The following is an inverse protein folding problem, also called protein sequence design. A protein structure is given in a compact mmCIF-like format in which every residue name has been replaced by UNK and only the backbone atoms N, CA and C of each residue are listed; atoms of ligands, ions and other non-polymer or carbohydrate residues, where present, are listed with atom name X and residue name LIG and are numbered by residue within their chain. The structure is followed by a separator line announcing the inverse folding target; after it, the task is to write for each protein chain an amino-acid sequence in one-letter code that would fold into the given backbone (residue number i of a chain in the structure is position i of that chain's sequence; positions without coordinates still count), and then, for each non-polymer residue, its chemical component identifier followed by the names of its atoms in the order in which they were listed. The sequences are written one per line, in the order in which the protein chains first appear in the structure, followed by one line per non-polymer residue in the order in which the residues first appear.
data_IF_857226281818
#
_entry.id   IF_857226281818
#
_cell.length_a   1.000
_cell.length_b   1.000
_cell.length_c   1.000
_cell.angle_alpha   90.00
_cell.angle_beta   90.00
_cell.angle_gamma   90.00
#
_symmetry.space_group_name_H-M   'P 1'
#
loop_
_entity.id
_entity.type
_entity.pdbx_description
1 polymer ?
#
# COMPACT_ATOMS: atom_id res chain seq x y z
N UNK A 1 -21.12 6.82 -23.61
CA UNK A 1 -20.09 6.08 -23.15
C UNK A 1 -18.66 7.04 -23.59
N UNK A 2 -18.13 7.32 -21.98
CA UNK A 2 -17.07 8.09 -21.40
C UNK A 2 -16.06 7.59 -22.69
N UNK A 3 -15.05 8.44 -23.22
CA UNK A 3 -13.75 8.52 -23.75
C UNK A 3 -12.81 9.35 -23.03
N UNK A 4 -11.81 8.77 -22.67
CA UNK A 4 -10.38 9.12 -22.56
C UNK A 4 -8.91 8.93 -23.17
N UNK A 5 -8.21 9.28 -23.39
CA UNK A 5 -7.07 9.08 -23.88
C UNK A 5 -6.41 7.72 -23.01
N UNK A 6 -6.34 7.71 -21.58
CA UNK A 6 -6.15 6.85 -20.81
C UNK A 6 -6.37 6.69 -19.99
N UNK A 7 -6.74 5.33 -19.40
CA UNK A 7 -7.77 4.72 -17.85
C UNK A 7 -6.84 4.71 -17.11
N UNK A 8 -6.48 4.52 -15.97
CA UNK A 8 -5.40 4.64 -15.08
C UNK A 8 -6.46 3.31 -13.79
N UNK A 9 -6.16 2.33 -13.83
CA UNK A 9 -6.77 1.22 -12.71
C UNK A 9 -6.05 1.18 -11.35
N UNK A 10 -6.75 1.77 -10.28
CA UNK A 10 -6.10 1.98 -9.05
C UNK A 10 -5.55 3.65 -8.58
N UNK A 11 -6.01 4.08 -7.82
CA UNK A 11 -5.35 5.08 -6.72
C UNK A 11 -4.15 5.14 -5.75
N UNK A 12 -3.43 3.96 -5.88
CA UNK A 12 -2.35 3.35 -5.45
C UNK A 12 -1.29 4.56 -5.46
N UNK A 13 -0.11 5.11 -5.18
CA UNK A 13 1.00 5.47 -5.61
C UNK A 13 1.75 5.25 -6.88
N UNK A 14 1.53 4.30 -7.30
CA UNK A 14 1.82 3.58 -8.81
C UNK A 14 0.78 4.14 -9.84
N UNK A 15 -0.04 4.51 -9.52
CA UNK A 15 -0.96 4.92 -10.49
C UNK A 15 -1.44 5.90 -10.12
N UNK A 16 -1.43 7.07 -9.10
CA UNK A 16 -0.92 8.05 -9.17
C UNK A 16 -0.05 8.78 -9.84
N UNK A 17 0.92 8.47 -9.81
CA UNK A 17 2.33 8.56 -10.58
C UNK A 17 1.72 8.29 -11.93
N UNK A 18 1.41 7.78 -12.63
CA UNK A 18 1.14 7.27 -13.95
C UNK A 18 0.33 8.64 -14.52
N UNK A 19 -0.71 8.81 -13.53
CA UNK A 19 -1.43 9.63 -14.13
C UNK A 19 -1.17 11.01 -13.86
N UNK A 20 -0.57 11.37 -13.49
CA UNK A 20 0.17 12.82 -13.18
C UNK A 20 1.13 13.23 -14.16
N UNK A 21 1.85 12.26 -14.52
CA UNK A 21 3.23 12.13 -15.90
C UNK A 21 2.38 12.49 -16.58
N UNK A 22 1.57 11.74 -17.09
CA UNK A 22 0.16 11.70 -18.18
C UNK A 22 -0.40 12.88 -18.29
N UNK A 23 -1.06 13.58 -17.15
CA UNK A 23 -1.58 14.90 -16.86
C UNK A 23 -0.32 16.02 -17.14
N UNK A 24 0.53 15.73 -16.67
CA UNK A 24 1.61 17.18 -17.18
C UNK A 24 1.95 16.79 -18.66
N UNK A 25 1.99 16.00 -18.92
CA UNK A 25 2.19 16.21 -20.63
C UNK A 25 0.79 16.68 -21.55
N UNK A 26 -0.49 17.14 -20.78
CA UNK A 26 -1.55 17.12 -21.19
C UNK A 26 -2.49 16.48 -21.89
N UNK A 27 -2.01 14.91 -21.58
CA UNK A 27 -3.48 13.73 -22.20
C UNK A 27 -4.77 13.69 -21.16
N UNK A 28 -5.67 13.10 -21.87
CA UNK A 28 -6.97 13.43 -21.20
C UNK A 28 -7.10 11.76 -20.01
N UNK A 29 -6.65 12.29 -19.47
CA UNK A 29 -6.38 10.80 -17.87
C UNK A 29 -8.09 10.81 -17.36
N UNK A 30 -8.12 9.41 -17.10
CA UNK A 30 -8.94 9.26 -15.66
C UNK A 30 -8.45 7.86 -14.77
N UNK A 31 -8.82 7.94 -13.65
CA UNK A 31 -8.09 7.27 -12.52
C UNK A 31 -9.31 6.56 -11.82
N UNK A 32 -9.51 5.58 -11.97
CA UNK A 32 -10.31 4.52 -11.41
C UNK A 32 -10.00 3.88 -10.16
N UNK A 33 -10.48 4.35 -9.40
CA UNK A 33 -10.18 3.35 -7.31
C UNK A 33 -11.46 2.47 -6.78
N UNK A 34 -11.21 1.39 -7.02
CA UNK A 34 -12.29 0.67 -6.27
C UNK A 34 -13.00 0.98 -4.64
N UNK A 35 -12.02 1.65 -4.00
CA UNK A 35 -12.48 2.01 -2.68
C UNK A 35 -12.80 3.33 -2.61
N UNK A 36 -13.39 3.68 -1.25
CA UNK A 36 -13.33 5.48 -0.88
C UNK A 36 -12.34 6.39 -1.02
N UNK A 37 -11.34 5.55 -0.81
CA UNK A 37 -10.15 6.61 -0.48
C UNK A 37 -9.26 6.21 -1.45
N UNK A 38 -8.33 7.27 -1.94
CA UNK A 38 -6.43 6.52 -2.27
C UNK A 38 -5.73 5.91 -1.53
N UNK A 39 -4.45 5.89 -1.48
CA UNK A 39 -3.39 4.94 -1.28
C UNK A 39 -3.42 4.11 -0.95
N UNK A 40 -4.13 2.85 -1.77
CA UNK A 40 -4.35 1.64 -1.22
C UNK A 40 -3.73 0.83 0.02
N UNK A 41 -2.23 0.12 -0.33
CA UNK A 41 -1.66 0.02 0.41
C UNK A 41 -1.07 0.84 1.50
N UNK A 42 -0.97 2.56 1.26
CA UNK A 42 -0.51 3.66 2.27
C UNK A 42 -1.77 3.74 2.49
N UNK A 43 -2.25 3.17 3.98
CA UNK A 43 -3.86 3.06 4.92
C UNK A 43 -3.48 3.73 6.37
N UNK A 44 -3.75 5.06 6.11
CA UNK A 44 -3.35 5.86 7.89
C UNK A 44 -4.38 6.48 8.17
N UNK A 45 -4.86 5.92 9.52
CA UNK A 45 -5.77 5.92 10.88
C UNK A 45 -5.85 6.92 11.86
N UNK A 46 -6.65 8.22 12.05
CA UNK A 46 -6.53 9.05 12.75
C UNK A 46 -6.50 8.31 14.40
N UNK A 47 -5.22 9.13 15.20
CA UNK A 47 -5.15 8.69 16.85
C UNK A 47 -6.13 9.16 17.66
N UNK A 48 -6.70 10.54 17.27
CA UNK A 48 -7.79 11.18 17.61
C UNK A 48 -8.98 11.42 16.97
N UNK A 49 -10.16 12.06 17.58
CA UNK A 49 -11.32 12.62 17.32
C UNK A 49 -11.29 13.43 15.61
N UNK A 50 -10.14 14.76 16.06
CA UNK A 50 -9.96 15.09 14.77
C UNK A 50 -8.94 14.71 13.91
N UNK A 51 -9.06 15.24 12.57
CA UNK A 51 -8.42 14.49 11.49
C UNK A 51 -6.89 15.34 11.38
N UNK A 52 -6.77 16.14 12.21
CA UNK A 52 -5.53 16.89 12.51
C UNK A 52 -4.31 16.41 13.42
N UNK A 53 -4.51 15.20 13.75
CA UNK A 53 -3.54 14.32 14.45
C UNK A 53 -2.76 13.46 13.90
N UNK A 54 -1.45 13.76 14.26
CA UNK A 54 -0.57 12.55 13.30
C UNK A 54 -1.39 10.98 13.33
N UNK A 55 -1.11 10.22 11.96
CA UNK A 55 -1.63 9.14 11.67
C UNK A 55 -1.01 7.71 12.26
N UNK A 56 -2.03 7.06 12.54
CA UNK A 56 -1.65 5.77 12.45
C UNK A 56 -1.25 4.54 11.49
N UNK A 57 0.14 4.58 10.94
CA UNK A 57 -0.21 3.35 9.53
C UNK A 57 -0.57 2.06 10.04
N UNK A 58 -1.81 2.10 9.28
CA UNK A 58 -1.72 0.34 9.17
C UNK A 58 -1.26 -0.56 7.93
N UNK A 59 -0.89 0.29 7.37
CA UNK A 59 -0.30 0.08 5.68
C UNK A 59 1.60 0.18 5.77
N UNK A 60 2.01 0.10 4.57
CA UNK A 60 3.33 0.91 4.68
C UNK A 60 3.29 1.89 5.63
N UNK A 61 4.52 1.99 6.63
CA UNK A 61 4.93 3.08 7.36
C UNK A 61 6.43 4.24 6.98
N UNK A 62 7.35 3.02 6.41
CA UNK A 62 8.80 4.10 6.80
C UNK A 62 9.34 4.26 5.08
N UNK A 63 10.13 5.11 4.74
CA UNK A 63 10.55 5.36 3.73
C UNK A 63 12.30 5.69 3.96
N UNK A 64 13.39 4.87 3.31
CA UNK A 64 14.80 4.97 3.41
C UNK A 64 15.32 6.23 2.74
N UNK A 65 16.54 5.85 2.71
CA UNK A 65 17.67 7.15 2.41
C UNK A 65 18.10 6.70 1.17
N UNK A 66 18.03 5.27 0.80
CA UNK A 66 18.30 5.06 -0.66
C UNK A 66 17.05 4.33 -1.40
N UNK A 67 15.86 5.50 -1.18
CA UNK A 67 14.57 6.02 -2.09
C UNK A 67 14.41 7.41 -2.44
N UNK A 68 15.72 7.53 -3.52
CA UNK A 68 15.38 9.04 -3.91
C UNK A 68 14.51 9.39 -4.70
N UNK A 69 13.20 9.01 -5.02
CA UNK A 69 12.25 8.91 -5.55
C UNK A 69 11.17 9.47 -4.66
N UNK A 70 11.14 8.47 -3.62
CA UNK A 70 9.98 9.50 -2.39
C UNK A 70 10.59 9.93 -1.75
N UNK A 71 11.61 10.37 -1.45
CA UNK A 71 12.27 11.54 -1.04
C UNK A 71 11.92 13.01 -1.64
N UNK A 72 12.70 12.71 -3.07
CA UNK A 72 12.48 14.38 -3.79
C UNK A 72 10.70 14.36 -4.04
N UNK A 73 10.15 13.42 -3.65
CA UNK A 73 8.27 12.97 -4.22
C UNK A 73 7.90 14.21 -2.57
N UNK A 74 8.45 13.41 -1.38
CA UNK A 74 8.08 14.24 0.08
C UNK A 74 8.50 15.90 0.19
N UNK A 75 9.44 16.03 -0.15
CA UNK A 75 10.70 17.40 -0.76
C UNK A 75 9.42 18.20 -2.01
N UNK A 76 9.11 17.59 -2.86
CA UNK A 76 8.17 18.67 -3.54
C UNK A 76 6.80 18.98 -3.08
N UNK A 77 6.46 17.78 -2.58
CA UNK A 77 4.96 17.72 -1.86
C UNK A 77 4.82 18.44 -0.72
N UNK A 78 6.35 19.18 0.17
CA UNK A 78 6.56 19.95 1.40
C UNK A 78 5.84 18.96 2.43
N UNK A 79 6.24 18.13 2.63
CA UNK A 79 5.19 17.29 3.70
C UNK A 79 6.15 17.06 4.44
N UNK A 80 6.05 17.09 6.19
CA UNK A 80 6.71 16.96 6.89
C UNK A 80 7.22 15.82 7.48
N UNK A 81 8.00 15.22 7.56
CA UNK A 81 8.84 14.06 8.53
C UNK A 81 9.66 14.05 9.78
N UNK A 82 9.77 12.41 10.21
CA UNK A 82 10.70 12.81 11.29
C UNK A 82 11.21 11.66 11.15
N UNK A 83 11.96 11.07 11.56
CA UNK A 83 13.19 9.93 11.95
C UNK A 83 12.27 8.52 12.90
N UNK A 84 12.61 7.53 12.72
CA UNK A 84 11.95 6.17 12.82
C UNK A 84 12.65 6.56 14.74
N UNK A 85 12.51 6.35 15.50
CA UNK A 85 12.90 6.32 16.94
C UNK A 85 13.55 5.00 16.83
N UNK A 86 14.50 4.85 17.30
CA UNK A 86 15.46 3.92 17.51
C UNK A 86 16.50 3.49 18.47
N UNK A 87 16.72 4.07 19.05
CA UNK A 87 17.14 4.49 20.53
C UNK A 87 16.87 3.48 21.60
N UNK A 88 17.53 3.33 22.47
CA UNK A 88 17.43 2.17 23.59
C UNK A 88 17.39 0.70 23.38
N UNK A 89 17.12 -0.26 23.65
CA UNK A 89 17.77 -2.00 23.84
C UNK A 89 16.46 -2.49 23.04
N UNK A 90 16.68 -3.37 22.39
CA UNK A 90 15.70 -4.06 21.56
C UNK A 90 15.43 -5.29 22.75
N UNK A 91 14.00 -5.89 22.86
CA UNK A 91 13.90 -7.18 23.03
C UNK A 91 14.00 -8.15 22.33
N UNK A 92 14.56 -9.71 22.98
CA UNK A 92 13.94 -10.41 21.94
C UNK A 92 13.21 -11.65 22.76
N UNK A 93 12.65 -12.77 22.38
CA UNK A 93 11.53 -13.27 22.82
C UNK A 93 11.94 -14.67 22.22
N UNK A 94 12.48 -16.15 23.10
CA UNK A 94 12.57 -17.05 22.61
C UNK A 94 11.68 -18.17 23.65
N UNK A 95 11.52 -19.41 23.59
CA UNK A 95 10.77 -20.16 24.58
C UNK A 95 11.16 -20.49 25.90
N UNK A 96 12.23 -19.75 26.30
CA UNK A 96 12.92 -19.43 27.40
C UNK A 96 12.47 -18.27 28.29
N UNK A 97 12.28 -17.28 27.47
CA UNK A 97 11.68 -15.85 28.06
C UNK A 97 11.80 -14.86 27.26
N UNK A 98 11.91 -14.06 27.69
CA UNK A 98 12.14 -12.05 27.11
C UNK A 98 13.41 -11.85 27.92
N UNK A 99 14.30 -11.78 26.80
CA UNK A 99 15.51 -11.30 26.89
C UNK A 99 16.13 -9.64 26.42
N UNK A 100 16.57 -8.70 26.85
CA UNK A 100 16.95 -7.40 26.58
C UNK A 100 18.14 -7.52 25.63
N UNK A 101 18.55 -6.88 24.30
CA UNK A 101 19.47 -6.62 23.89
C UNK A 101 19.53 -5.53 24.16
N UNK A 102 21.18 -5.33 24.35
CA UNK A 102 22.16 -4.17 24.59
C UNK A 102 21.77 -3.20 22.81
N UNK A 103 21.28 -2.43 22.62
CA UNK A 103 21.12 -1.44 21.65
C UNK A 103 19.39 -1.97 20.94
N UNK A 104 19.45 -1.60 19.51
CA UNK A 104 18.74 -1.93 18.46
C UNK A 104 19.54 -2.54 17.67
N UNK A 105 19.65 -4.21 17.16
CA UNK A 105 20.29 -4.55 16.43
C UNK A 105 18.96 -4.53 14.97
N UNK A 106 17.95 -4.65 15.60
CA UNK A 106 16.76 -5.09 13.99
C UNK A 106 16.23 -3.77 13.48
N UNK A 107 16.45 -2.30 13.54
CA UNK A 107 16.78 -1.54 12.85
C UNK A 107 17.34 -0.86 12.27
N UNK A 108 17.31 -0.21 10.81
CA UNK A 108 18.53 1.49 10.51
C UNK A 108 17.39 1.99 10.43
N UNK A 109 18.22 3.38 10.23
CA UNK A 109 17.57 4.50 10.18
C UNK A 109 16.73 4.65 8.95
N UNK A 110 15.53 4.57 9.42
CA UNK A 110 14.17 5.04 8.40
C UNK A 110 12.88 6.84 8.48
N UNK A 111 12.86 7.40 7.70
CA UNK A 111 11.95 8.19 7.76
C UNK A 111 10.58 7.98 8.03
N UNK A 112 9.40 8.80 8.34
CA UNK A 112 8.19 8.89 8.93
C UNK A 112 7.15 9.81 8.41
N UNK A 113 6.52 10.25 7.66
CA UNK A 113 5.85 11.05 7.71
C UNK A 113 4.65 11.44 8.60
N UNK A 114 5.15 12.93 9.38
CA UNK A 114 4.24 13.27 10.40
C UNK A 114 2.78 12.76 10.46
N UNK A 115 2.21 12.75 9.13
CA UNK A 115 0.56 12.53 9.47
C UNK A 115 0.26 11.48 8.63
N UNK A 116 1.09 10.54 9.10
CA UNK A 116 1.40 8.94 8.11
C UNK A 116 1.07 8.83 6.78
N UNK A 117 2.07 7.59 6.38
CA UNK A 117 2.47 7.75 5.02
C UNK A 117 1.26 7.78 3.63
N UNK A 118 -0.27 7.65 4.35
CA UNK A 118 -0.89 7.98 3.25
C UNK A 118 -1.35 9.42 2.78
N UNK A 119 -0.34 10.61 3.67
CA UNK A 119 -0.55 11.76 3.13
C UNK A 119 0.10 11.94 1.79
N UNK A 120 1.26 10.97 1.25
CA UNK A 120 1.86 10.80 0.13
C UNK A 120 0.41 10.95 -0.83
N UNK A 121 -0.25 9.87 -0.64
CA UNK A 121 -0.92 9.83 -1.94
C UNK A 121 -2.15 10.65 -2.10
N UNK A 122 -2.65 11.42 -0.71
CA UNK A 122 -3.25 12.49 -0.89
C UNK A 122 -3.05 13.30 -1.38
N UNK A 123 -1.77 14.02 -0.75
CA UNK A 123 -1.22 14.83 -1.85
C UNK A 123 -0.78 14.67 -3.38
N UNK A 124 -0.28 13.23 -3.35
CA UNK A 124 -0.25 13.52 -4.92
C UNK A 124 -1.80 13.37 -5.63
N UNK A 125 -3.19 13.25 -5.28
CA UNK A 125 -4.39 12.89 -5.54
C UNK A 125 -4.68 14.37 -5.81
N UNK A 126 -4.41 15.26 -4.77
CA UNK A 126 -4.65 17.06 -5.07
C UNK A 126 -3.81 17.65 -5.91
N UNK A 127 -2.95 17.39 -6.67
CA UNK A 127 -2.18 17.76 -7.83
C UNK A 127 -3.01 17.87 -9.11
N UNK A 128 -3.52 16.27 -9.18
CA UNK A 128 -4.36 15.98 -10.44
C UNK A 128 -5.61 16.83 -10.64
N UNK A 129 -5.89 17.16 -11.82
CA UNK A 129 -6.90 18.06 -11.99
C UNK A 129 -8.39 17.53 -11.49
N UNK A 130 -9.13 18.46 -11.08
CA UNK A 130 -10.45 17.78 -10.22
C UNK A 130 -11.23 17.05 -11.67
N UNK A 131 -11.90 16.25 -11.51
CA UNK A 131 -12.59 15.13 -11.90
C UNK A 131 -11.61 14.07 -12.84
N UNK A 132 -10.34 13.82 -12.60
CA UNK A 132 -9.65 12.95 -13.18
C UNK A 132 -10.05 11.98 -12.14
N UNK A 133 -10.37 11.80 -11.00
CA UNK A 133 -9.88 10.90 -10.09
C UNK A 133 -11.20 10.55 -9.61
N UNK A 134 -12.07 9.00 -10.01
CA UNK A 134 -13.05 8.74 -9.84
C UNK A 134 -12.87 7.85 -8.46
N UNK A 135 -13.44 7.98 -7.51
CA UNK A 135 -13.36 6.52 -6.10
C UNK A 135 -14.57 5.86 -6.07
N UNK A 136 -15.48 4.68 -5.33
CA UNK A 136 -16.04 4.02 -5.96
C UNK A 136 -16.10 3.70 -6.80
N UNK A 137 -15.49 3.22 -8.01
CA UNK A 137 -15.77 2.48 -9.32
C UNK A 137 -14.37 1.62 -9.58
N UNK A 138 -14.69 0.34 -8.78
CA UNK A 138 -14.25 -1.35 -9.24
C UNK A 138 -14.51 -1.03 -11.19
N UNK A 139 -12.95 -1.90 -11.24
CA UNK A 139 -13.39 -1.93 -13.09
C UNK A 139 -13.04 -3.75 -12.82
N UNK A 140 -14.49 -3.95 -13.32
CA UNK A 140 -14.47 -5.72 -13.79
C UNK A 140 -14.07 -6.32 -14.77
N UNK A 141 -14.06 -5.72 -16.05
CA UNK A 141 -13.78 -6.07 -17.53
C UNK A 141 -12.70 -5.03 -18.28
N UNK A 142 -11.67 -5.48 -18.63
CA UNK A 142 -10.94 -4.49 -20.06
C UNK A 142 -11.13 -6.02 -21.13
N UNK A 143 -11.90 -4.55 -22.24
CA UNK A 143 -12.27 -5.38 -23.50
C UNK A 143 -11.42 -4.45 -24.91
N UNK A 144 -10.54 -5.42 -25.95
CA UNK A 144 -10.30 -4.72 -26.91
C UNK A 144 -11.31 -4.37 -27.81
N UNK A 145 -11.71 -3.26 -28.36
CA UNK A 145 -12.45 -2.95 -29.55
C UNK A 145 -11.69 -1.67 -29.99
N UNK A 146 -11.84 -2.44 -31.14
CA UNK A 146 -10.77 -2.40 -32.54
C UNK A 146 -9.46 -1.87 -32.31
N UNK A 147 -9.23 -0.41 -32.02
CA UNK A 147 -7.98 0.39 -31.22
C UNK A 147 -7.98 0.69 -29.92
N UNK A 148 -8.93 0.68 -29.56
CA UNK A 148 -9.36 1.10 -28.34
C UNK A 148 -8.88 0.30 -27.32
N UNK A 149 -9.21 0.22 -26.03
CA UNK A 149 -9.81 -0.75 -24.76
C UNK A 149 -10.70 -0.14 -23.96
N UNK A 150 -11.67 -0.76 -23.85
CA UNK A 150 -13.34 -0.97 -22.99
C UNK A 150 -13.06 -1.79 -21.83
N UNK A 151 -13.05 0.14 -20.92
CA UNK A 151 -12.69 -0.53 -19.23
C UNK A 151 -14.44 -0.68 -18.79
N UNK A 152 -14.40 -1.30 -18.40
CA UNK A 152 -16.35 -1.47 -17.50
C UNK A 152 -15.95 -1.50 -15.95
N UNK A 153 -16.85 -0.37 -15.49
CA UNK A 153 -17.16 -0.36 -13.90
C UNK A 153 -18.53 -0.61 -14.01
N UNK A 154 -18.53 -1.65 -12.32
CA UNK A 154 -19.79 -1.77 -11.83
C UNK A 154 -20.11 -0.48 -11.04
N UNK A 155 -21.31 0.16 -11.27
CA UNK A 155 -21.58 1.06 -10.20
C UNK A 155 -22.14 0.41 -8.96
N UNK A 156 -21.34 0.75 -7.69
CA UNK A 156 -21.82 0.23 -6.42
C UNK A 156 -23.54 1.08 -6.28
N UNK A 157 -24.45 0.93 -6.01
CA UNK A 157 -25.06 1.15 -5.54
C UNK A 157 -25.20 2.17 -4.31
N UNK A 158 -25.33 3.59 -4.58
CA UNK A 158 -24.78 4.84 -3.87
C UNK A 158 -25.68 5.86 -3.91
N UNK A 159 -25.41 6.22 -5.65
CA UNK A 159 -26.05 8.11 -5.82
C UNK A 159 -27.77 8.38 -6.12
N UNK A 160 -28.06 9.32 -5.52
CA UNK A 160 -29.33 9.07 -5.46
C UNK A 160 -29.95 9.15 -6.75
N UNK A 161 -30.75 8.07 -7.15
CA UNK A 161 -31.63 8.60 -8.29
C UNK A 161 -30.90 7.41 -9.61
N UNK A 162 -29.94 6.60 -9.41
CA UNK A 162 -29.86 6.00 -10.80
C UNK A 162 -29.77 3.93 -10.60
N UNK A 163 -30.52 3.58 -11.22
CA UNK A 163 -30.87 2.27 -11.65
C UNK A 163 -29.48 1.43 -11.81
N UNK A 164 -28.97 0.37 -11.58
CA UNK A 164 -27.51 -0.13 -11.84
C UNK A 164 -27.13 -0.37 -12.96
N UNK A 165 -26.74 0.80 -14.13
CA UNK A 165 -26.19 0.76 -15.10
C UNK A 165 -24.40 0.45 -14.77
N UNK A 166 -24.38 -0.36 -15.87
CA UNK A 166 -22.77 -0.43 -15.96
C UNK A 166 -21.87 0.52 -16.49
N UNK A 167 -20.99 1.18 -16.04
CA UNK A 167 -20.35 2.43 -16.83
C UNK A 167 -18.84 1.81 -17.84
N UNK A 168 -19.16 2.23 -18.39
CA UNK A 168 -18.22 1.96 -19.97
C UNK A 168 -17.56 3.38 -20.54
N UNK A 169 -16.05 3.18 -20.47
CA UNK A 169 -15.00 4.06 -20.36
C UNK A 169 -14.46 3.59 -22.17
N UNK A 170 -14.33 4.39 -22.76
CA UNK A 170 -13.27 3.61 -24.16
C UNK A 170 -11.71 4.75 -23.75
N UNK A 171 -10.72 4.09 -23.94
CA UNK A 171 -9.32 4.78 -23.74
C UNK A 171 -8.39 4.13 -24.78
N UNK A 172 -7.17 4.78 -25.24
CA UNK A 172 -6.44 4.42 -26.07
C UNK A 172 -5.43 3.69 -25.42
N UNK A 173 -5.25 3.79 -23.82
CA UNK A 173 -4.22 2.91 -22.95
C UNK A 173 -5.21 2.55 -21.83
N UNK A 174 -4.90 1.60 -21.41
CA UNK A 174 -5.21 1.34 -19.98
C UNK A 174 -3.59 0.84 -18.92
N UNK A 175 -3.62 1.95 -18.13
CA UNK A 175 -2.38 1.47 -16.86
C UNK A 175 -3.27 0.61 -15.72
N UNK A 176 -2.45 -0.99 -15.32
CA UNK A 176 -3.27 -1.35 -14.15
C UNK A 176 -1.79 -1.19 -13.19
N UNK A 177 -2.61 -0.48 -12.46
CA UNK A 177 -1.74 0.44 -10.74
C UNK A 177 -2.19 -0.91 -9.83
N UNK A 178 -3.05 -2.02 -9.49
CA UNK A 178 -3.29 -3.04 -8.78
C UNK A 178 -2.45 -4.14 -9.15
N UNK A 179 -1.92 -4.94 -7.64
CA UNK A 179 -1.36 -6.17 -7.42
C UNK A 179 -1.30 -6.62 -8.79
N UNK A 180 -0.72 -7.56 -9.79
CA UNK A 180 -1.42 -8.89 -11.02
C UNK A 180 -1.87 -9.45 -10.36
N UNK A 181 -1.98 -10.22 -9.10
CA UNK A 181 -2.59 -11.93 -8.83
C UNK A 181 -3.79 -11.07 -8.90
N UNK A 182 -3.98 -9.88 -7.83
CA UNK A 182 -5.45 -9.12 -8.12
C UNK A 182 -6.06 -9.03 -9.20
N UNK A 183 -5.54 -8.33 -10.46
CA UNK A 183 -5.74 -8.11 -11.36
C UNK A 183 -6.43 -9.01 -12.30
N UNK A 184 -5.53 -10.72 -12.20
CA UNK A 184 -5.94 -11.52 -12.70
C UNK A 184 -6.95 -12.09 -11.86
N UNK A 185 -7.30 -11.64 -11.23
CA UNK A 185 -8.57 -12.36 -10.44
C UNK A 185 -9.26 -11.79 -10.37
N UNK A 186 -9.45 -10.12 -10.37
CA UNK A 186 -10.53 -9.66 -10.13
C UNK A 186 -10.94 -8.92 -11.13
N UNK A 187 -10.64 -9.16 -12.77
CA UNK A 187 -10.48 -8.07 -13.90
C UNK A 187 -10.53 -9.08 -15.06
N UNK A 188 -11.79 -9.42 -15.66
CA UNK A 188 -12.02 -10.36 -17.16
C UNK A 188 -11.18 -9.52 -17.90
N UNK A 189 -10.36 -10.15 -18.58
CA UNK A 189 -9.68 -9.77 -19.62
C UNK A 189 -10.57 -10.70 -21.31
N UNK A 190 -10.61 -9.36 -22.37
CA UNK A 190 -11.13 -10.18 -23.65
C UNK A 190 -9.81 -9.25 -24.66
N UNK A 191 -9.22 -9.84 -25.30
CA UNK A 191 -9.00 -11.49 -25.78
C UNK A 191 -8.36 -11.32 -24.21
N UNK A 192 -8.52 -12.82 -23.39
CA UNK A 192 -7.88 -13.08 -22.55
C UNK A 192 -6.14 -12.74 -22.81
N UNK A 193 -5.14 -12.48 -21.44
CA UNK A 193 -4.02 -11.82 -21.68
C UNK A 193 -3.26 -13.26 -22.10
N UNK A 194 -1.68 -12.99 -22.79
CA UNK A 194 -1.12 -14.40 -22.80
C UNK A 194 -1.06 -15.34 -21.99
N UNK A 195 -0.93 -16.69 -22.17
CA UNK A 195 -0.75 -17.52 -20.94
C UNK A 195 0.31 -17.49 -19.90
N UNK A 196 1.70 -16.78 -20.87
CA UNK A 196 2.96 -15.89 -19.93
C UNK A 196 2.48 -15.47 -18.99
N UNK A 197 2.22 -14.34 -19.33
CA UNK A 197 1.91 -12.92 -18.76
C UNK A 197 0.54 -13.55 -17.76
N UNK A 198 -0.53 -14.14 -18.00
CA UNK A 198 -1.60 -14.60 -17.21
C UNK A 198 -0.97 -15.31 -16.12
N UNK A 199 0.04 -16.76 -16.22
CA UNK A 199 0.61 -17.09 -15.50
C UNK A 199 1.68 -16.45 -14.21
N UNK A 200 2.23 -15.72 -14.78
CA UNK A 200 3.44 -15.10 -14.07
C UNK A 200 2.64 -14.05 -13.41
N UNK A 201 1.30 -13.34 -13.49
CA UNK A 201 0.56 -12.43 -12.86
C UNK A 201 0.09 -12.86 -11.43
N UNK A 202 -0.59 -14.59 -12.23
CA UNK A 202 -1.49 -14.81 -10.78
C UNK A 202 -0.52 -15.98 -9.89
N UNK A 203 0.61 -15.96 -9.99
CA UNK A 203 1.78 -16.24 -9.22
C UNK A 203 2.75 -14.98 -8.39
N UNK A 204 2.41 -13.74 -8.87
CA UNK A 204 3.34 -12.94 -8.40
C UNK A 204 2.32 -12.44 -7.06
N UNK A 205 3.77 -13.00 -5.96
CA UNK A 205 2.68 -12.44 -4.58
C UNK A 205 2.82 -10.70 -4.32
N UNK A 206 1.93 -10.45 -3.37
CA UNK A 206 1.36 -9.33 -3.21
C UNK A 206 1.90 -9.00 -2.02
N UNK A 207 3.05 -7.58 -2.18
CA UNK A 207 3.21 -7.50 -1.01
C UNK A 207 2.75 -6.81 -0.18
N UNK A 208 3.03 -7.01 1.28
CA UNK A 208 2.11 -7.11 2.58
C UNK A 208 0.62 -7.65 2.34
N UNK A 209 0.11 -8.42 1.17
CA UNK A 209 -1.16 -9.08 0.58
C UNK A 209 -1.15 -10.36 2.11
N UNK A 210 0.01 -11.40 2.66
CA UNK A 210 -0.26 -12.14 3.80
C UNK A 210 -0.35 -11.76 5.28
N UNK A 211 -0.30 -10.59 5.50
CA UNK A 211 0.05 -9.93 6.49
C UNK A 211 -1.17 -9.44 7.21
N UNK A 212 -0.78 -9.74 8.35
CA UNK A 212 -2.13 -9.00 9.59
C UNK A 212 -0.88 -7.95 10.29
N UNK A 213 -1.56 -6.50 10.33
CA UNK A 213 -0.54 -5.50 10.99
C UNK A 213 -1.70 -5.25 12.56
N UNK A 214 -0.96 -5.67 13.25
CA UNK A 214 -1.49 -4.93 14.64
C UNK A 214 -1.12 -3.51 15.17
N UNK A 215 -1.81 -2.45 15.93
CA UNK A 215 -1.02 -1.53 16.07
C UNK A 215 -2.12 -0.94 17.63
N UNK A 216 -0.82 -1.02 18.95
CA UNK A 216 -1.47 -0.29 20.04
C UNK A 216 -0.88 0.64 20.43
N UNK A 217 -1.96 1.57 20.66
CA UNK A 217 -1.98 2.81 21.01
C UNK A 217 -1.93 3.17 22.79
N UNK A 218 -1.23 4.16 23.25
CA UNK A 218 -0.79 4.18 24.61
C UNK A 218 -0.69 6.03 24.63
N UNK A 219 -1.05 6.23 25.99
CA UNK A 219 -1.52 7.81 26.62
C UNK A 219 0.40 8.10 26.40
N UNK A 220 1.22 7.02 26.75
CA UNK A 220 2.60 7.42 26.71
C UNK A 220 3.74 6.77 26.08
N UNK A 221 4.39 6.66 25.60
CA UNK A 221 5.95 6.11 24.86
C UNK A 221 6.54 5.14 26.10
N UNK A 222 5.66 4.45 27.65
CA UNK A 222 6.51 4.04 28.59
C UNK A 222 7.95 2.99 28.28
N UNK A 223 7.46 2.34 26.94
CA UNK A 223 9.17 1.76 26.63
C UNK A 223 10.25 2.33 27.04
N UNK A 224 10.23 3.49 25.84
CA UNK A 224 11.37 4.84 25.82
C UNK A 224 11.73 5.27 27.50
N UNK A 225 10.94 5.41 28.11
CA UNK A 225 11.09 5.65 29.86
C UNK A 225 11.99 4.05 30.46
N UNK A 226 12.00 2.76 29.89
CA UNK A 226 12.18 1.87 30.26
C UNK A 226 13.78 1.43 29.73
N UNK A 227 14.09 2.38 29.04
CA UNK A 227 15.47 2.44 27.82
C UNK A 227 15.28 1.46 27.23
N UNK A 228 14.31 1.57 26.46
CA UNK A 228 13.40 0.56 25.62
C UNK A 228 13.53 0.87 23.93
N UNK A 229 13.84 0.54 22.90
CA UNK A 229 13.54 0.85 21.39
C UNK A 229 12.31 0.92 21.10
N UNK A 230 11.14 -0.02 21.80
CA UNK A 230 10.17 -0.50 21.64
C UNK A 230 10.32 -1.49 20.04
N UNK A 231 11.31 -2.02 19.86
CA UNK A 231 11.92 -2.80 18.92
C UNK A 231 11.77 -4.78 20.02
N UNK A 232 11.00 -5.58 19.00
CA UNK A 232 11.01 -6.81 19.79
C UNK A 232 10.59 -8.15 18.41
N UNK A 233 11.84 -8.34 18.72
CA UNK A 233 11.88 -9.75 17.58
C UNK A 233 11.33 -11.17 18.74
N UNK A 234 10.07 -11.81 18.23
CA UNK A 234 9.61 -12.73 19.06
C UNK A 234 9.23 -14.05 18.17
N UNK A 235 9.61 -14.92 19.00
CA UNK A 235 9.77 -16.61 18.55
C UNK A 235 8.44 -17.32 19.28
N UNK A 236 7.64 -16.71 20.32
CA UNK A 236 6.48 -16.99 20.84
C UNK A 236 5.08 -16.03 20.71
N UNK A 237 4.29 -16.54 19.88
CA UNK A 237 2.85 -15.98 19.66
C UNK A 237 2.83 -15.70 18.22
N UNK A 238 1.76 -14.88 17.91
CA UNK A 238 1.51 -14.51 16.50
C UNK A 238 2.30 -13.45 15.45
N UNK A 239 2.63 -12.23 17.01
CA UNK A 239 2.84 -10.80 16.50
C UNK A 239 4.67 -11.53 16.52
N UNK A 240 5.52 -11.43 15.32
CA UNK A 240 6.90 -11.53 15.04
C UNK A 240 7.68 -10.56 15.53
N UNK A 241 7.90 -9.68 15.18
CA UNK A 241 8.16 -8.49 14.64
C UNK A 241 7.37 -7.71 15.48
N UNK A 242 7.55 -6.38 16.42
CA UNK A 242 6.99 -5.05 17.01
C UNK A 242 8.08 -3.83 16.71
N UNK A 243 7.97 -2.98 16.50
CA UNK A 243 8.41 -1.70 16.30
C UNK A 243 7.77 -0.44 16.83
N UNK A 244 8.28 0.58 17.34
CA UNK A 244 7.72 1.96 17.47
C UNK A 244 7.46 2.61 16.66
N UNK A 245 5.98 2.93 16.57
CA UNK A 245 5.38 3.81 15.98
C UNK A 245 4.96 4.74 16.51
N UNK A 246 5.16 5.85 17.04
CA UNK A 246 5.05 6.87 18.18
C UNK A 246 5.65 7.82 17.03
N UNK A 247 4.77 8.94 17.63
CA UNK A 247 5.20 10.14 16.80
C UNK A 247 6.40 11.56 17.04
N UNK A 248 6.68 12.48 16.60
CA UNK A 248 7.54 13.56 17.36
C UNK A 248 7.38 13.25 19.01
N UNK A 249 8.50 13.12 19.91
CA UNK A 249 8.35 13.74 21.20
C UNK A 249 7.58 12.05 21.52
N UNK A 250 7.48 11.07 20.93
CA UNK A 250 6.72 9.89 21.99
C UNK A 250 5.29 10.12 21.58
N UNK A 251 4.75 11.17 20.55
CA UNK A 251 3.31 11.30 20.82
C UNK A 251 2.68 11.78 18.85
N UNK A 252 1.74 10.56 18.96
CA UNK A 252 1.03 9.58 19.58
C UNK A 252 1.94 8.47 19.97
N UNK A 253 1.65 7.88 21.28
CA UNK A 253 2.78 6.30 21.52
C UNK A 253 1.85 5.46 20.97
N UNK A 254 2.64 4.83 20.70
CA UNK A 254 2.27 3.75 19.52
C UNK A 254 2.99 2.62 19.52
N UNK A 255 3.08 1.23 19.60
CA UNK A 255 3.62 0.06 19.13
C UNK A 255 2.68 -0.67 17.82
N UNK A 256 3.08 -1.19 16.64
CA UNK A 256 3.07 -2.22 15.74
C UNK A 256 3.53 -3.29 15.58
N UNK A 257 2.93 -3.96 15.25
CA UNK A 257 3.58 -5.52 15.08
C UNK A 257 2.99 -6.44 13.82
N UNK A 258 3.84 -7.20 13.60
CA UNK A 258 3.44 -7.65 12.01
C UNK A 258 3.14 -9.34 12.80
N UNK A 259 2.02 -9.74 12.02
CA UNK A 259 1.44 -11.20 12.33
C UNK A 259 1.50 -12.11 10.86
N UNK A 260 1.92 -12.99 10.49
CA UNK A 260 2.37 -13.39 8.55
C UNK A 260 1.53 -14.34 8.80
N UNK A 261 0.75 -14.47 8.07
CA UNK A 261 0.25 -15.77 7.28
C UNK A 261 -0.90 -15.99 8.33
N UNK A 262 -1.40 -15.08 9.07
CA UNK A 262 -2.14 -15.06 10.38
C UNK A 262 -3.09 -14.01 10.90
N UNK A 263 -4.21 -14.47 11.78
CA UNK A 263 -4.96 -12.99 11.99
C UNK A 263 -4.66 -12.82 13.60
N UNK A 264 -5.35 -12.13 14.83
CA UNK A 264 -4.75 -12.17 16.17
C UNK A 264 -6.14 -11.42 16.53
N UNK A 265 -6.51 -11.47 17.74
CA UNK A 265 -7.68 -10.82 18.33
C UNK A 265 -6.90 -9.60 19.10
N UNK A 266 -7.60 -8.32 19.11
CA UNK A 266 -7.18 -7.60 20.34
C UNK A 266 -6.64 -8.34 21.41
N UNK A 267 -7.31 -9.07 21.95
CA UNK A 267 -7.17 -9.74 23.03
C UNK A 267 -6.05 -10.49 23.37
N UNK A 268 -6.04 -11.04 22.33
CA UNK A 268 -4.21 -12.00 22.06
C UNK A 268 -3.09 -10.77 22.00
N UNK A 269 -3.67 -9.81 20.98
CA UNK A 269 -2.08 -8.92 20.68
C UNK A 269 -1.92 -7.89 22.49
N UNK A 270 -2.91 -7.74 23.19
CA UNK A 270 -2.88 -7.17 24.37
C UNK A 270 -2.11 -8.11 25.71
N UNK A 271 -2.44 -9.55 25.05
CA UNK A 271 -1.80 -10.37 26.08
C UNK A 271 -0.55 -10.80 25.82
N UNK A 272 0.07 -10.61 24.70
CA UNK A 272 1.33 -10.92 23.68
C UNK A 272 2.11 -10.14 24.21
N UNK A 273 1.85 -8.74 24.38
CA UNK A 273 2.34 -7.15 24.78
C UNK A 273 2.89 -7.33 26.25
N UNK A 274 1.19 -7.63 26.91
CA UNK A 274 1.93 -8.00 28.66
C UNK A 274 2.95 -9.07 29.03
N UNK A 275 2.97 -10.37 28.28
CA UNK A 275 4.07 -10.98 28.44
C UNK A 275 5.67 -10.76 27.99
N UNK A 276 5.40 -9.62 27.28
CA UNK A 276 6.83 -9.13 26.49
C UNK A 276 7.12 -7.96 27.02
N UNK A 277 5.95 -7.31 27.95
CA UNK A 277 7.07 -5.55 28.47
C UNK A 277 6.70 -5.55 29.97
N UNK A 278 5.87 -6.86 30.13
CA UNK A 278 5.76 -6.92 31.91
C UNK A 278 4.05 -6.92 32.38
N UNK A 279 3.54 -7.66 33.37
CA UNK A 279 2.17 -7.37 33.72
C UNK A 279 1.81 -5.52 34.03
N UNK A 280 3.19 -5.03 34.38
CA UNK A 280 2.91 -3.70 34.52
C UNK A 280 2.61 -2.54 33.46
N UNK A 281 2.66 -3.24 32.17
CA UNK A 281 2.53 -2.15 31.14
C UNK A 281 1.59 -1.44 31.24
N UNK A 282 1.22 -0.10 31.09
CA UNK A 282 0.39 0.65 30.68
C UNK A 282 -1.14 -0.58 30.22
N UNK A 283 -2.31 -0.35 29.98
CA UNK A 283 -3.18 -0.97 29.15
C UNK A 283 -3.40 0.15 28.02
N UNK A 284 -3.27 -0.46 26.54
CA UNK A 284 -3.56 0.07 25.37
C UNK A 284 -4.70 0.91 25.64
N UNK A 285 -4.70 2.43 25.02
CA UNK A 285 -6.00 2.77 24.83
C UNK A 285 -6.97 2.61 23.54
N UNK A 286 -6.25 1.70 22.72
CA UNK A 286 -6.21 1.14 21.34
C UNK A 286 -5.60 0.21 20.60
N UNK A 287 -6.18 -1.14 19.95
CA UNK A 287 -5.74 -1.98 19.24
C UNK A 287 -6.29 -2.02 18.38
N UNK A 288 -5.56 -1.61 17.08
CA UNK A 288 -6.51 -1.87 15.55
C UNK A 288 -5.28 -2.63 15.33
N UNK A 289 -6.31 -4.03 14.06
CA UNK A 289 -6.22 -4.72 13.97
C UNK A 289 -6.53 -4.79 12.24
N UNK A 290 -5.42 -5.10 11.54
CA UNK A 290 -5.35 -4.91 9.70
C UNK A 290 -5.02 -6.03 8.98
N UNK A 291 -5.69 -6.82 8.71
CA UNK A 291 -5.86 -8.48 8.28
C UNK A 291 -6.43 -7.65 6.32
N UNK A 292 -4.95 -7.31 5.91
CA UNK A 292 -4.26 -7.39 4.32
C UNK A 292 -4.82 -8.85 3.68
N UNK A 293 -5.34 -9.85 4.23
CA UNK A 293 -5.32 -11.14 3.62
C UNK A 293 -6.79 -11.01 3.28
N UNK A 294 -7.94 -9.97 3.94
CA UNK A 294 -9.51 -10.06 3.51
C UNK A 294 -9.45 -8.93 3.03
N UNK A 295 -8.77 -7.64 2.56
CA UNK A 295 -8.74 -6.57 2.40
C UNK A 295 -8.83 -7.12 0.82
N UNK A 296 -10.08 -6.79 0.29
CA UNK A 296 -10.77 -7.48 -1.36
C UNK A 296 -10.17 -6.82 -2.28
N UNK A 297 -9.83 -5.65 -2.20
CA UNK A 297 -8.91 -4.76 -3.29
C UNK A 297 -7.20 -3.94 -2.66
N UNK A 298 -6.81 -5.00 -2.40
CA UNK A 298 -5.20 -5.43 -2.18
C UNK A 298 -4.80 -7.02 -2.35
N UNK A 299 -6.08 -7.95 -1.71
CA UNK A 299 -5.30 -9.15 -2.02
C UNK A 299 -6.36 -10.29 -2.75
N UNK A 300 -5.91 -10.86 -3.60
CA UNK A 300 -6.78 -12.04 -3.92
C UNK A 300 -6.92 -13.57 -2.95
N UNK A 301 -8.08 -13.81 -3.16
CA UNK A 301 -8.37 -15.24 -1.94
C UNK A 301 -7.07 -15.95 -2.28
N UNK A 302 -6.79 -16.80 -1.17
CA UNK A 302 -5.39 -17.24 -0.68
C UNK A 302 -3.87 -16.79 -1.24
N UNK A 303 -4.09 -15.15 -1.15
CA UNK A 303 -3.09 -15.17 -0.95
C UNK A 303 -1.66 -15.00 -0.08
N UNK A 304 -1.45 -16.01 0.91
CA UNK A 304 -0.66 -16.25 1.48
C UNK A 304 -0.06 -17.34 0.90
N UNK A 305 -0.82 -18.26 -0.33
CA UNK A 305 -0.16 -19.07 -1.23
C UNK A 305 1.19 -18.75 -2.40
N UNK A 306 0.99 -16.88 -2.46
CA UNK A 306 2.00 -16.72 -3.62
C UNK A 306 2.97 -16.03 -2.68
N UNK A 307 3.98 -17.19 -2.97
CA UNK A 307 5.11 -16.69 -2.31
C UNK A 307 6.49 -17.14 -3.65
N UNK A 308 6.20 -17.02 -4.41
CA UNK A 308 6.95 -16.84 -5.92
C UNK A 308 7.89 -15.87 -6.08
N UNK A 309 8.46 -15.07 -5.19
CA UNK A 309 9.39 -13.25 -5.02
C UNK A 309 10.33 -13.48 -6.47
N UNK A 310 10.43 -14.35 -6.99
CA UNK A 310 11.72 -14.42 -8.55
C UNK A 310 10.80 -13.46 -9.23
N UNK A 311 9.14 -13.51 -9.33
CA UNK A 311 8.30 -12.66 -10.38
C UNK A 311 8.58 -11.48 -10.13
N UNK A 312 8.86 -10.95 -9.10
CA UNK A 312 9.05 -9.27 -8.83
C UNK A 312 9.90 -8.79 -9.89
N UNK A 313 9.37 -7.60 -10.65
CA UNK A 313 9.78 -7.16 -11.97
C UNK A 313 10.27 -7.85 -12.98
N UNK A 314 9.75 -8.96 -13.06
CA UNK A 314 9.79 -9.70 -13.99
C UNK A 314 9.85 -9.40 -15.54
N UNK A 315 10.44 -9.68 -16.70
CA UNK A 315 10.24 -8.77 -17.81
C UNK A 315 9.14 -8.33 -18.20
N UNK A 316 8.34 -9.81 -18.43
CA UNK A 316 7.32 -9.80 -18.59
C UNK A 316 5.92 -8.46 -18.66
N UNK A 317 6.46 -7.88 -17.45
CA UNK A 317 5.39 -6.76 -16.82
C UNK A 317 6.34 -5.22 -17.61
N UNK A 318 7.34 -5.53 -18.77
CA UNK A 318 8.21 -3.99 -19.57
C UNK A 318 7.72 -4.17 -20.21
N UNK A 319 7.41 -5.32 -21.23
CA UNK A 319 6.26 -5.36 -22.74
C UNK A 319 4.81 -5.07 -22.12
N UNK A 320 3.89 -3.97 -22.69
CA UNK A 320 2.27 -3.78 -22.65
C UNK A 320 1.94 -4.73 -23.55
N UNK A 321 0.94 -5.68 -23.13
CA UNK A 321 0.18 -6.34 -23.41
C UNK A 321 -1.61 -5.28 -24.63
N UNK A 322 -2.13 -6.37 -24.95
CA UNK A 322 -3.22 -6.26 -25.78
C UNK A 322 -2.93 -5.16 -26.93
N UNK A 323 -1.80 -5.39 -27.61
CA UNK A 323 -1.77 -4.67 -28.62
C UNK A 323 -0.54 -3.41 -28.48
N UNK A 324 -0.16 -3.72 -27.25
CA UNK A 324 0.66 -2.70 -26.63
C UNK A 324 -0.53 -1.51 -25.56
N UNK A 325 -1.49 -1.55 -25.70
CA UNK A 325 -2.08 -0.85 -25.02
C UNK A 325 -2.69 -0.48 -23.13
N UNK A 326 -1.84 -1.96 -23.16
CA UNK A 326 -2.30 -2.96 -21.37
C UNK A 326 -0.73 -2.80 -20.80
N UNK A 327 -0.69 -1.77 -19.80
CA UNK A 327 0.61 -1.08 -19.24
C UNK A 327 0.70 -1.35 -17.65
N UNK A 328 1.48 -1.89 -17.37
CA UNK A 328 1.17 -2.19 -15.75
C UNK A 328 2.71 -1.50 -14.95
N UNK A 329 1.86 -0.69 -13.35
CA UNK A 329 2.25 0.29 -12.98
C UNK A 329 2.20 -0.11 -11.33
N UNK A 330 2.10 -1.26 -11.34
CA UNK A 330 2.22 -1.66 -9.10
C UNK A 330 3.42 -1.87 -9.12
N UNK A 331 4.43 -1.68 -7.66
CA UNK A 331 5.24 -2.10 -7.13
C UNK A 331 6.49 -3.23 -7.36
N UNK A 332 5.13 -4.35 -7.55
CA UNK A 332 5.24 -5.57 -7.52
C UNK A 332 6.02 -5.83 -9.06
N UNK A 333 5.90 -4.67 -9.96
CA UNK A 333 5.95 -4.67 -11.38
C UNK A 333 7.66 -4.16 -11.72
N UNK A 334 7.75 -3.53 -10.68
CA UNK A 334 8.99 -2.71 -11.06
C UNK A 334 10.72 -3.24 -10.42
N UNK A 335 11.40 -3.42 -11.72
CA UNK A 335 12.60 -3.64 -11.39
C UNK A 335 13.77 -3.28 -10.38
N UNK A 336 13.48 -1.71 -9.97
CA UNK A 336 13.94 -1.03 -8.89
C UNK A 336 12.84 -0.95 -7.66
N UNK A 337 13.42 -1.49 -6.72
CA UNK A 337 12.75 -1.85 -5.06
C UNK A 337 11.55 -2.16 -5.34
N UNK A 338 11.12 -3.54 -5.86
CA UNK A 338 10.00 -4.20 -5.66
C UNK A 338 9.44 -3.62 -4.33
N UNK A 339 7.91 -4.34 -4.39
CA UNK A 339 7.22 -4.30 -2.86
C UNK A 339 7.54 -2.64 -2.41
N UNK A 340 8.24 -1.96 -2.63
CA UNK A 340 8.39 -0.22 -1.87
C UNK A 340 7.53 0.95 -2.22
N UNK A 341 7.60 1.63 -1.71
CA UNK A 341 6.87 3.28 -2.66
C UNK A 341 7.69 3.36 -3.69
N UNK A 342 9.17 3.42 -3.73
CA UNK A 342 10.15 3.93 -4.67
C UNK A 342 9.98 3.08 -5.52
N UNK A 343 9.34 2.00 -5.60
CA UNK A 343 9.34 0.58 -6.83
C UNK A 343 8.14 1.29 -7.44
N UNK A 344 6.86 1.36 -6.62
CA UNK A 344 5.22 2.12 -7.30
C UNK A 344 5.89 3.62 -8.26
N UNK A 345 6.32 4.05 -7.55
CA UNK A 345 6.68 5.32 -8.83
C UNK A 345 7.55 4.83 -9.70
N UNK A 346 8.74 4.15 -10.07
CA UNK A 346 9.31 3.69 -10.66
C UNK A 346 8.73 3.25 -11.84
N UNK A 347 7.58 2.52 -11.18
CA UNK A 347 6.56 1.55 -12.27
C UNK A 347 5.34 2.41 -12.93
N UNK A 348 5.26 3.26 -12.17
CA UNK A 348 4.29 4.27 -12.63
C UNK A 348 4.66 4.84 -13.73
N UNK A 349 5.86 5.94 -13.16
CA UNK A 349 6.80 6.68 -14.38
C UNK A 349 7.05 5.82 -15.57
N UNK A 350 7.27 4.75 -15.44
CA UNK A 350 7.56 4.10 -16.75
C UNK A 350 6.57 3.63 -18.00
N UNK A 351 5.15 3.10 -17.03
CA UNK A 351 3.84 3.09 -17.87
C UNK A 351 3.84 4.34 -18.50
N UNK A 352 3.39 5.14 -17.68
CA UNK A 352 3.22 6.77 -18.40
C UNK A 352 4.69 7.02 -19.40
N UNK A 353 5.53 6.99 -19.10
CA UNK A 353 6.84 6.93 -20.61
C UNK A 353 6.25 6.23 -21.93
N UNK A 354 6.24 4.97 -21.61
CA UNK A 354 6.15 4.16 -22.57
C UNK A 354 4.52 4.63 -23.53
N UNK A 355 3.79 5.16 -23.23
CA UNK A 355 2.62 5.36 -23.58
C UNK A 355 2.42 6.84 -24.11
N UNK A 356 3.66 7.80 -23.79
CA UNK A 356 4.35 9.24 -24.12
C UNK A 356 4.88 8.46 -25.41
N UNK A 357 6.47 7.84 -25.31
CA UNK A 357 6.82 7.42 -26.73
C UNK A 357 6.05 7.15 -27.59
N UNK A 358 4.86 6.59 -27.82
CA UNK A 358 3.65 5.79 -28.60
C UNK A 358 2.91 7.10 -29.11
N UNK A 359 2.85 8.04 -28.51
CA UNK A 359 2.54 9.70 -29.06
C UNK A 359 3.12 9.60 -30.57
#
# INVERSE_FOLDING_TARGET
MDRTDVVVVGAGVGGLMAARALVDEGMDVLVLEARDRVGGRLLSIPVGPTPATAGIDLGATWFWANEPRVQALISELGLAVHPQHIEGDALYQDRQGVHRLAGNPMEGPAGRLTGGMQELAKAMAHRIPLGTLRLEHPVSHIRQVGSELEVETPRLRGGIGGTGAIGRIRASAVVLAVPPALAIQSIAFEPVLPPATRRIASTTPVWMGAMTKVVACFEQAFWRERGLAGAVMSHVGPMREIHDMSGPGGVPAALFGFVPNSSISPDEARAQLAALFGPAMPEPSRIVVMDWRTEAHTSPPDVERLQDYDTYGHPIYLEPALGGRLHWASTETSREAPGHIEGALAAGARAAARILDRR
#
